data_IF_607551710217
#
_entry.id   IF_607551710217
#
_cell.length_a   1.000
_cell.length_b   1.000
_cell.length_c   1.000
_cell.angle_alpha   90.00
_cell.angle_beta   90.00
_cell.angle_gamma   90.00
#
_symmetry.space_group_name_H-M   'P 1'
#
loop_
_entity.id
_entity.type
_entity.pdbx_description
1 polymer ?
#
# COMPACT_ATOMS: atom_id res chain seq x y z
N UNK A 1 7.56 25.16 24.96
CA UNK A 1 6.63 23.68 25.59
C UNK A 1 6.02 23.23 24.92
N UNK A 2 6.39 21.85 23.98
CA UNK A 2 5.87 21.47 22.69
C UNK A 2 4.51 20.06 23.86
N UNK A 3 3.79 20.72 23.78
CA UNK A 3 2.77 19.00 24.54
C UNK A 3 2.74 18.30 23.52
N UNK A 4 3.17 16.98 24.63
CA UNK A 4 3.38 15.31 24.00
C UNK A 4 2.21 15.31 24.07
N UNK A 5 1.04 14.92 23.37
CA UNK A 5 -0.12 14.74 23.64
C UNK A 5 0.43 12.53 23.25
N UNK A 6 -0.02 12.24 24.52
CA UNK A 6 0.71 10.95 24.78
C UNK A 6 -0.34 9.98 23.74
N UNK A 7 -1.05 10.25 23.03
CA UNK A 7 -2.04 9.78 22.08
C UNK A 7 -1.47 9.46 20.44
N UNK A 8 0.13 8.66 20.51
CA UNK A 8 0.16 8.72 19.12
C UNK A 8 -0.42 7.50 18.53
N UNK A 9 -1.50 7.27 18.16
CA UNK A 9 -2.14 6.14 17.29
C UNK A 9 -0.83 6.52 16.29
N UNK A 10 -0.86 4.75 16.18
CA UNK A 10 0.31 4.69 14.91
C UNK A 10 -0.48 4.54 13.38
N UNK A 11 -0.21 5.43 12.76
CA UNK A 11 -0.65 5.17 11.55
C UNK A 11 -0.50 3.73 10.83
N UNK A 12 -1.66 3.55 10.74
CA UNK A 12 -1.86 1.93 10.03
C UNK A 12 -2.19 2.24 8.35
N UNK A 13 -1.04 1.16 7.67
CA UNK A 13 -1.38 1.27 6.32
C UNK A 13 -1.08 0.11 5.39
N UNK A 14 -1.55 -0.09 4.16
CA UNK A 14 -1.63 -1.04 3.03
C UNK A 14 -0.75 -0.79 1.66
N UNK A 15 0.23 -1.38 1.80
CA UNK A 15 0.91 -0.93 0.54
C UNK A 15 0.25 -2.23 -0.80
N UNK A 16 0.21 -0.91 -1.67
CA UNK A 16 -0.06 -1.57 -3.04
C UNK A 16 0.64 -1.45 -4.19
N UNK A 17 1.27 -2.47 -4.68
CA UNK A 17 2.13 -2.62 -5.76
C UNK A 17 0.99 -2.76 -7.12
N UNK A 18 0.68 -2.30 -8.38
CA UNK A 18 0.49 -2.59 -9.64
C UNK A 18 1.44 -2.91 -10.31
N UNK A 19 0.89 -4.70 -11.07
CA UNK A 19 1.94 -5.31 -11.89
C UNK A 19 1.28 -5.50 -13.32
N UNK A 20 1.73 -4.74 -14.37
CA UNK A 20 1.13 -4.15 -15.63
C UNK A 20 1.80 -5.29 -16.14
N UNK A 21 0.99 -6.14 -17.58
CA UNK A 21 1.60 -6.90 -18.73
C UNK A 21 2.74 -6.97 -19.00
N UNK A 22 3.74 -5.69 -18.59
CA UNK A 22 4.83 -5.21 -19.59
C UNK A 22 5.80 -5.03 -18.69
N UNK A 23 5.70 -5.89 -17.14
CA UNK A 23 6.30 -5.24 -16.20
C UNK A 23 7.25 -6.99 -15.86
N UNK A 24 8.22 -6.74 -15.06
CA UNK A 24 8.58 -7.75 -14.36
C UNK A 24 7.62 -7.71 -12.92
N UNK A 25 7.23 -9.09 -12.22
CA UNK A 25 6.78 -9.32 -11.33
C UNK A 25 7.74 -9.11 -10.15
N UNK A 26 9.03 -9.62 -10.42
CA UNK A 26 9.65 -9.81 -9.34
C UNK A 26 10.33 -8.64 -9.01
N UNK A 27 11.19 -7.37 -9.82
CA UNK A 27 11.13 -6.19 -9.83
C UNK A 27 10.01 -5.49 -9.19
N UNK A 28 8.71 -5.38 -9.51
CA UNK A 28 7.62 -4.67 -8.93
C UNK A 28 7.47 -5.16 -7.26
N UNK A 29 7.78 -6.68 -6.95
CA UNK A 29 7.37 -6.82 -5.57
C UNK A 29 9.09 -6.57 -5.08
N UNK A 30 10.32 -6.01 -5.28
CA UNK A 30 11.61 -5.81 -4.81
C UNK A 30 11.54 -4.50 -4.05
N UNK A 31 10.45 -3.75 -5.22
CA UNK A 31 10.09 -2.05 -5.15
C UNK A 31 9.16 -2.07 -3.80
N UNK A 32 7.83 -3.22 -3.85
CA UNK A 32 6.90 -3.19 -2.91
C UNK A 32 7.54 -2.85 -1.56
N UNK A 33 8.18 -4.10 -1.41
CA UNK A 33 9.22 -4.40 -0.09
C UNK A 33 9.72 -3.37 0.53
N UNK A 34 10.79 -2.57 -0.92
CA UNK A 34 11.33 -1.49 -0.06
C UNK A 34 10.33 -0.21 0.20
N UNK A 35 8.98 0.38 -0.14
CA UNK A 35 8.47 0.95 0.09
C UNK A 35 7.52 0.43 1.56
N UNK A 36 7.57 -0.82 1.46
CA UNK A 36 7.07 -0.91 2.97
C UNK A 36 8.36 -0.80 3.86
N UNK A 37 9.26 -0.86 3.45
CA UNK A 37 10.59 -0.77 4.36
C UNK A 37 10.66 0.57 4.84
N UNK A 38 10.58 1.25 3.72
CA UNK A 38 10.50 2.93 4.13
C UNK A 38 9.24 3.33 4.90
N UNK A 39 7.95 2.84 4.68
CA UNK A 39 7.07 3.27 5.66
C UNK A 39 7.08 3.00 6.68
N UNK A 40 7.49 1.54 7.14
CA UNK A 40 7.58 1.20 8.57
C UNK A 40 8.60 2.47 9.38
N UNK A 41 10.13 2.71 8.34
CA UNK A 41 10.55 3.63 9.19
C UNK A 41 10.26 4.78 9.38
N UNK A 42 9.46 5.00 8.62
CA UNK A 42 8.02 6.41 9.00
C UNK A 42 7.39 6.51 10.00
N UNK A 43 7.20 5.02 10.33
CA UNK A 43 6.25 4.86 11.52
C UNK A 43 4.96 4.31 11.24
N UNK A 44 4.48 4.18 10.14
CA UNK A 44 3.49 3.76 9.43
C UNK A 44 3.52 2.10 10.09
N UNK A 45 2.68 1.80 10.55
CA UNK A 45 2.62 -0.05 11.24
C UNK A 45 1.77 -0.59 9.10
N UNK A 46 2.55 -1.47 8.53
CA UNK A 46 2.16 -2.18 7.67
C UNK A 46 1.37 -3.23 7.94
N UNK A 47 0.04 -3.15 7.82
CA UNK A 47 -0.56 -4.13 8.21
C UNK A 47 -1.15 -5.31 7.33
N UNK A 48 -0.82 -4.65 5.64
CA UNK A 48 -0.94 -5.63 4.26
C UNK A 48 -0.30 -4.89 3.38
N UNK A 49 0.86 -5.98 2.68
CA UNK A 49 1.08 -5.71 1.17
C UNK A 49 0.88 -6.84 0.51
N UNK A 50 0.55 -5.86 -0.64
CA UNK A 50 -0.14 -6.30 -1.58
C UNK A 50 -0.34 -6.49 -3.40
N UNK A 51 0.24 -6.94 -3.87
CA UNK A 51 0.03 -6.83 -6.11
C UNK A 51 -1.03 -7.15 -6.21
N UNK A 52 -1.14 -6.38 -7.61
CA UNK A 52 -2.50 -6.52 -8.26
C UNK A 52 -1.90 -6.76 -9.34
N UNK A 53 -2.18 -7.58 -10.37
CA UNK A 53 -1.76 -7.56 -12.21
C UNK A 53 -3.17 -7.38 -12.62
N UNK A 54 -2.81 -6.42 -13.76
CA UNK A 54 -3.90 -6.05 -14.56
C UNK A 54 -3.28 -5.93 -15.98
N UNK A 55 -3.95 -5.79 -17.20
CA UNK A 55 -3.46 -5.40 -18.25
C UNK A 55 -3.43 -3.82 -18.60
N UNK A 56 -4.01 -2.93 -17.92
CA UNK A 56 -4.14 -1.61 -17.94
C UNK A 56 -4.49 -1.27 -16.40
N UNK A 57 -4.12 -0.12 -16.31
CA UNK A 57 -4.34 0.78 -15.24
C UNK A 57 -5.99 1.32 -15.44
N UNK A 58 -6.46 1.23 -14.26
CA UNK A 58 -8.09 1.89 -14.39
C UNK A 58 -8.02 3.22 -13.72
N UNK A 59 -8.35 4.11 -14.51
CA UNK A 59 -8.33 5.67 -14.77
C UNK A 59 -8.33 6.25 -13.59
N UNK A 60 -9.37 5.25 -12.56
CA UNK A 60 -10.11 6.48 -11.43
C UNK A 60 -9.37 5.61 -9.95
N UNK A 61 -9.57 4.08 -10.11
CA UNK A 61 -8.84 3.56 -9.12
C UNK A 61 -7.12 3.06 -9.34
N UNK A 62 -6.37 3.03 -10.29
CA UNK A 62 -5.45 2.49 -10.70
C UNK A 62 -5.48 0.85 -10.65
N UNK A 63 -5.59 0.08 -9.36
CA UNK A 63 -6.18 -1.11 -8.95
C UNK A 63 -7.21 -1.57 -9.71
N UNK A 64 -7.62 -0.55 -9.88
CA UNK A 64 -9.54 -1.01 -10.14
C UNK A 64 -10.52 -0.94 -9.11
N UNK A 65 -11.84 -0.93 -9.28
CA UNK A 65 -12.92 -0.32 -8.07
C UNK A 65 -13.41 -1.98 -7.20
N UNK A 66 -13.01 -2.58 -7.84
CA UNK A 66 -13.48 -4.36 -7.21
C UNK A 66 -12.47 -4.59 -6.03
N UNK A 67 -10.83 -4.35 -6.49
CA UNK A 67 -9.54 -4.50 -5.52
C UNK A 67 -9.93 -3.25 -4.45
N UNK A 68 -9.95 -2.12 -5.15
CA UNK A 68 -10.44 -0.66 -3.82
C UNK A 68 -11.64 -0.98 -3.22
N UNK A 69 -12.54 -1.74 -2.92
CA UNK A 69 -13.38 -1.75 -2.24
C UNK A 69 -12.94 -3.05 -1.21
N UNK A 70 -12.75 -4.06 -1.96
CA UNK A 70 -11.93 -5.37 -0.93
C UNK A 70 -10.93 -4.17 0.08
N UNK A 71 -9.76 -3.44 -0.24
CA UNK A 71 -8.86 -3.02 0.56
C UNK A 71 -9.67 -2.13 1.74
N UNK A 72 -11.04 -1.41 1.14
CA UNK A 72 -11.66 -0.43 2.14
C UNK A 72 -11.83 -1.52 3.07
N UNK A 73 -13.41 -2.24 2.93
CA UNK A 73 -13.19 -3.35 3.64
C UNK A 73 -12.29 -3.55 4.21
N UNK A 74 -11.14 -3.97 4.02
CA UNK A 74 -9.82 -4.59 5.16
C UNK A 74 -9.73 -3.51 5.87
N UNK A 75 -10.23 -2.16 5.86
CA UNK A 75 -9.32 -1.37 6.92
C UNK A 75 -10.49 -0.60 8.03
N UNK A 76 -11.60 -0.99 7.77
CA UNK A 76 -12.42 -0.72 8.82
C UNK A 76 -12.71 -1.87 9.94
#
# INVERSE_FOLDING_TARGET
MHETNADTKTERGIVVGLVLSNMDAQDAQDTLDELALLADTAGVEIIHQITQERNHTDATYLIGSGKAQELAEAVE
#
